data_IF_055212925388
#
_entry.id   IF_055212925388
#
_cell.length_a   1.000
_cell.length_b   1.000
_cell.length_c   1.000
_cell.angle_alpha   90.00
_cell.angle_beta   90.00
_cell.angle_gamma   90.00
#
_symmetry.space_group_name_H-M   'P 1'
#
loop_
_entity.id
_entity.type
_entity.pdbx_description
1 polymer ?
#
# COMPACT_ATOMS: atom_id res chain seq x y z
N UNK A 1 -8.03 -11.35 -5.05
CA UNK A 1 -6.24 -10.85 -4.63
C UNK A 1 -7.35 -9.24 -3.73
N UNK A 2 -6.78 -9.16 -2.41
CA UNK A 2 -6.49 -8.03 -1.81
C UNK A 2 -5.28 -7.52 -1.63
N UNK A 3 -5.02 -6.01 -2.18
CA UNK A 3 -4.12 -5.73 -2.24
C UNK A 3 -3.27 -5.39 -0.19
N UNK A 4 -2.24 -5.55 -0.07
CA UNK A 4 -1.95 -5.56 1.44
C UNK A 4 -2.17 -3.88 1.84
N UNK A 5 -2.17 -3.08 1.01
CA UNK A 5 -2.57 -1.76 0.78
C UNK A 5 -3.91 -1.09 0.82
N UNK A 6 -4.71 -2.41 0.10
CA UNK A 6 -6.03 -2.25 0.35
C UNK A 6 -7.01 -1.95 2.01
N UNK A 7 -7.99 -0.90 2.19
CA UNK A 7 -8.65 -0.04 0.99
C UNK A 7 -7.92 1.69 0.50
N UNK A 8 -6.63 2.19 1.14
CA UNK A 8 -5.63 2.90 1.35
C UNK A 8 -4.33 2.74 2.08
N UNK A 9 -3.01 3.51 1.50
CA UNK A 9 -1.93 4.22 2.38
C UNK A 9 -2.34 4.98 3.39
N UNK A 10 -2.08 4.25 4.57
CA UNK A 10 -2.79 5.61 5.77
C UNK A 10 -1.45 5.77 6.52
N UNK A 11 -0.57 7.06 6.35
CA UNK A 11 -0.04 7.70 7.04
C UNK A 11 -0.32 7.77 8.88
N UNK A 12 0.68 7.09 9.59
CA UNK A 12 0.82 7.02 11.19
C UNK A 12 1.66 7.59 11.94
N UNK A 13 1.26 7.89 13.32
CA UNK A 13 2.70 8.61 14.13
C UNK A 13 3.60 7.55 13.99
N UNK A 14 4.92 8.21 13.85
CA UNK A 14 6.15 6.97 13.86
C UNK A 14 6.03 5.91 15.08
N UNK A 15 6.32 4.52 15.12
CA UNK A 15 5.75 3.68 15.95
C UNK A 15 4.63 3.38 16.64
N UNK A 16 3.72 3.60 15.27
CA UNK A 16 1.60 3.53 15.97
C UNK A 16 1.45 2.38 14.91
N UNK A 17 2.36 2.18 13.54
CA UNK A 17 1.18 1.10 12.45
C UNK A 17 1.09 0.09 13.37
N UNK A 18 -0.14 -0.71 13.12
CA UNK A 18 -0.69 -1.91 13.19
C UNK A 18 -1.48 -2.39 12.49
N UNK A 19 -1.40 -1.93 11.25
CA UNK A 19 -2.19 -2.60 10.10
C UNK A 19 -0.54 -2.59 8.86
N UNK A 20 -1.61 -3.57 7.86
CA UNK A 20 -0.97 -3.78 6.71
C UNK A 20 -0.28 -2.51 6.07
N UNK A 21 -1.75 -1.81 5.97
CA UNK A 21 -2.04 -0.88 4.92
C UNK A 21 -1.19 0.92 5.19
N UNK A 22 -0.79 0.69 6.97
CA UNK A 22 0.19 1.66 7.34
C UNK A 22 1.22 2.02 7.40
N UNK A 23 1.82 3.07 7.20
CA UNK A 23 3.16 3.25 6.96
C UNK A 23 3.49 4.54 8.36
N UNK A 24 4.28 4.01 9.04
CA UNK A 24 5.09 4.84 10.06
C UNK A 24 5.03 6.57 9.35
N UNK A 25 4.70 7.57 10.23
CA UNK A 25 5.35 8.76 9.51
C UNK A 25 6.79 9.12 10.44
N UNK A 26 8.02 10.20 9.62
CA UNK A 26 9.04 10.97 10.41
C UNK A 26 8.71 11.66 11.31
N UNK A 27 9.11 12.04 12.48
CA UNK A 27 8.95 13.04 13.20
C UNK A 27 9.56 14.26 12.76
N UNK A 28 8.86 15.32 12.17
CA UNK A 28 10.03 16.49 11.90
C UNK A 28 9.59 16.90 10.43
N UNK A 29 8.97 15.83 9.40
CA UNK A 29 8.85 15.75 7.99
C UNK A 29 7.57 15.43 8.02
N UNK A 30 6.26 16.11 8.84
CA UNK A 30 4.84 15.50 8.31
C UNK A 30 4.48 15.73 7.00
N UNK A 31 4.57 17.06 6.34
CA UNK A 31 4.11 17.76 5.02
C UNK A 31 4.84 16.64 3.79
N UNK A 32 5.93 15.96 3.85
CA UNK A 32 6.72 15.19 3.27
C UNK A 32 6.25 14.09 3.38
N UNK A 33 6.18 13.53 4.60
CA UNK A 33 5.33 12.46 4.27
C UNK A 33 4.44 12.07 3.99
N UNK A 34 3.27 12.75 4.45
CA UNK A 34 1.90 13.03 3.33
C UNK A 34 1.87 13.18 2.20
N UNK A 35 2.71 14.00 1.74
CA UNK A 35 2.69 13.92 0.31
C UNK A 35 3.15 12.86 -0.60
N UNK A 36 4.25 12.07 -0.08
CA UNK A 36 4.59 11.08 -0.69
C UNK A 36 3.18 9.74 -0.53
N UNK A 37 2.78 9.89 0.42
CA UNK A 37 1.26 8.65 0.63
C UNK A 37 0.24 8.97 -0.19
N UNK A 38 0.01 10.62 -0.22
CA UNK A 38 -0.96 11.58 -1.44
C UNK A 38 -0.63 10.40 -2.76
N UNK A 39 0.61 10.98 -2.54
CA UNK A 39 0.94 10.47 -4.83
C UNK A 39 0.75 9.01 -5.08
N UNK A 40 1.18 7.81 -4.03
CA UNK A 40 1.35 6.71 -4.08
C UNK A 40 -0.65 6.23 -3.83
N UNK A 41 -1.21 6.86 -3.24
CA UNK A 41 -3.04 6.53 -2.88
C UNK A 41 -3.39 7.16 -4.48
N UNK A 42 -2.72 8.20 -5.08
CA UNK A 42 -3.60 8.64 -6.33
C UNK A 42 -2.87 7.69 -7.48
N UNK A 43 -1.38 7.35 -7.13
CA UNK A 43 -0.94 6.21 -8.41
C UNK A 43 -1.91 4.83 -8.29
N UNK A 44 -2.09 4.29 -7.13
CA UNK A 44 -2.75 3.28 -7.26
C UNK A 44 -4.55 3.40 -7.95
N UNK A 45 -4.99 4.68 -7.79
CA UNK A 45 -6.16 4.99 -8.44
C UNK A 45 -5.99 4.23 -10.12
N UNK A 46 -5.23 4.57 -10.65
CA UNK A 46 -4.53 4.31 -12.24
C UNK A 46 -4.01 2.48 -12.20
N UNK A 47 -3.26 2.09 -11.48
CA UNK A 47 -2.39 0.78 -11.37
C UNK A 47 -2.90 -0.37 -10.58
N UNK A 48 -4.30 0.10 -9.87
CA UNK A 48 -4.86 -0.90 -9.26
C UNK A 48 -5.61 -2.17 -10.58
N UNK A 49 -6.38 -1.98 -11.00
CA UNK A 49 -7.14 -2.24 -12.27
C UNK A 49 -5.92 -3.57 -13.16
N UNK A 50 -5.02 -2.41 -13.60
CA UNK A 50 -3.70 -3.00 -14.50
C UNK A 50 -2.92 -4.59 -13.71
N UNK A 51 -2.95 -4.08 -12.38
CA UNK A 51 -2.35 -5.15 -11.41
C UNK A 51 -3.47 -6.32 -11.00
N UNK A 52 -4.32 -6.03 -10.54
CA UNK A 52 -5.64 -6.67 -10.50
C UNK A 52 -5.82 -7.28 -11.67
N UNK A 53 -5.75 -7.51 -12.81
CA UNK A 53 -6.34 -8.04 -14.43
C UNK A 53 -4.73 -8.82 -14.76
N UNK A 54 -3.06 -8.29 -14.35
CA UNK A 54 -2.27 -9.25 -14.47
C UNK A 54 -2.47 -10.37 -13.33
N UNK A 55 -2.89 -10.65 -12.18
CA UNK A 55 -2.62 -11.39 -10.96
C UNK A 55 -4.07 -12.53 -11.36
N UNK A 56 -4.89 -12.17 -11.93
CA UNK A 56 -5.93 -12.57 -12.07
C UNK A 56 -5.25 -13.63 -13.66
N UNK A 57 -4.46 -12.98 -14.75
CA UNK A 57 -4.32 -13.75 -15.43
C UNK A 57 -2.59 -14.83 -15.29
N UNK A 58 -2.27 -14.59 -13.59
CA UNK A 58 -0.70 -15.37 -13.60
C UNK A 58 -1.45 -15.83 -11.76
N UNK A 59 -2.14 -16.96 -12.01
CA UNK A 59 -2.61 -17.37 -10.89
C UNK A 59 -1.81 -17.79 -9.44
N UNK A 60 -0.35 -18.54 -10.53
CA UNK A 60 0.94 -18.81 -9.33
C UNK A 60 0.92 -17.65 -8.79
N UNK A 61 1.23 -16.62 -8.92
CA UNK A 61 2.08 -15.20 -8.75
C UNK A 61 1.23 -15.21 -6.52
N UNK A 62 -0.13 -15.58 -6.65
CA UNK A 62 -0.67 -15.00 -5.75
C UNK A 62 -0.12 -15.92 -4.52
N UNK A 63 0.39 -17.19 -4.49
CA UNK A 63 0.57 -17.71 -3.27
C UNK A 63 2.12 -17.59 -2.60
N UNK A 64 3.20 -16.91 -3.26
CA UNK A 64 4.12 -16.13 -2.80
C UNK A 64 4.04 -15.11 -1.60
N UNK A 65 2.97 -14.48 -1.64
CA UNK A 65 3.27 -13.01 -0.85
C UNK A 65 2.35 -13.39 0.15
N UNK A 66 1.94 -14.90 1.24
CA UNK A 66 1.22 -15.05 2.38
C UNK A 66 1.83 -16.76 3.26
N UNK A 67 2.98 -16.14 2.99
CA UNK A 67 3.40 -17.04 4.69
C UNK A 67 5.05 -16.82 4.79
N UNK A 68 5.70 -15.31 5.93
CA UNK A 68 6.21 -15.27 6.49
C UNK A 68 5.76 -15.09 8.11
#
# INVERSE_FOLDING_TARGET
SHLVVDPEIALVKNGTKKQPNEVDGITGATISSRTVVNLLNNAMTKWKGPIDAYLQAHPELEKTTGHE
#
